data_IF_367854125054
#
_entry.id   IF_367854125054
#
_cell.length_a   1.000
_cell.length_b   1.000
_cell.length_c   1.000
_cell.angle_alpha   90.00
_cell.angle_beta   90.00
_cell.angle_gamma   90.00
#
_symmetry.space_group_name_H-M   'P 1'
#
loop_
_entity.id
_entity.type
_entity.pdbx_description
1 polymer ?
#
# COMPACT_ATOMS: atom_id res chain seq x y z
N UNK A 1 9.41 19.55 -9.88
CA UNK A 1 9.43 18.28 -8.91
C UNK A 1 8.08 17.59 -8.88
N UNK A 2 7.92 16.30 -9.22
CA UNK A 2 6.66 15.72 -9.53
C UNK A 2 6.00 15.28 -8.33
N UNK A 3 4.60 15.34 -8.08
CA UNK A 3 3.54 15.15 -7.12
C UNK A 3 3.78 13.78 -6.49
N UNK A 4 4.07 13.66 -5.67
CA UNK A 4 4.22 11.98 -4.85
C UNK A 4 2.78 12.07 -4.30
N UNK A 5 2.01 10.91 -5.14
CA UNK A 5 1.03 10.65 -4.89
C UNK A 5 0.83 9.90 -2.99
N UNK A 6 -0.39 9.50 -2.64
CA UNK A 6 -0.25 9.16 -1.14
C UNK A 6 -0.34 7.68 -1.07
N UNK A 7 0.22 6.93 -0.30
CA UNK A 7 0.04 5.43 -1.02
C UNK A 7 -0.89 4.71 0.21
N UNK A 8 -1.59 5.63 0.77
CA UNK A 8 -2.84 4.79 1.66
C UNK A 8 -4.10 5.80 0.85
N UNK A 9 -4.11 6.52 0.34
CA UNK A 9 -5.38 8.04 0.08
C UNK A 9 -4.88 7.91 -1.68
N UNK A 10 -5.19 6.90 -2.66
CA UNK A 10 -5.27 7.48 -3.86
C UNK A 10 -5.41 8.75 -4.34
N UNK A 11 -6.82 9.14 -4.06
CA UNK A 11 -7.11 10.43 -4.14
C UNK A 11 -6.23 11.99 -3.57
N UNK A 12 -5.23 11.58 -3.21
CA UNK A 12 -4.21 12.86 -2.20
C UNK A 12 -2.74 12.69 -2.68
N UNK A 13 -2.30 13.87 -2.62
CA UNK A 13 -1.01 13.86 -2.84
C UNK A 13 -0.45 13.93 -1.45
N UNK A 14 0.67 13.64 -1.56
CA UNK A 14 1.53 13.03 -0.21
C UNK A 14 1.93 14.68 0.43
N UNK A 15 1.40 14.75 1.86
CA UNK A 15 1.96 16.29 2.34
C UNK A 15 2.50 15.47 3.60
N UNK A 16 3.41 14.63 3.64
CA UNK A 16 4.35 14.29 4.51
C UNK A 16 4.26 13.95 6.15
N UNK A 17 2.75 13.45 6.15
CA UNK A 17 1.98 13.62 7.18
C UNK A 17 2.52 12.13 7.94
N UNK A 18 3.03 11.27 7.42
CA UNK A 18 4.01 10.11 8.07
C UNK A 18 2.82 8.79 8.28
N UNK A 19 1.59 9.16 8.92
CA UNK A 19 0.58 8.36 8.45
C UNK A 19 0.95 6.74 8.21
N UNK A 20 1.29 6.69 7.28
CA UNK A 20 1.80 5.45 6.41
C UNK A 20 2.82 4.75 6.88
N UNK A 21 3.87 5.24 8.14
CA UNK A 21 4.59 4.94 9.06
C UNK A 21 4.15 4.19 10.40
N UNK A 22 2.79 4.65 10.77
CA UNK A 22 2.35 4.23 11.96
C UNK A 22 1.75 3.00 11.99
N UNK A 23 1.61 2.11 12.66
CA UNK A 23 1.06 0.55 12.92
C UNK A 23 -0.52 0.90 12.94
N UNK A 24 -1.23 0.21 12.06
CA UNK A 24 -3.03 0.32 12.05
C UNK A 24 -3.79 0.06 12.69
N UNK A 25 -2.63 -1.18 14.12
CA UNK A 25 -3.66 -1.54 15.39
C UNK A 25 -2.80 -0.50 16.35
N UNK A 26 -2.06 -0.03 16.67
CA UNK A 26 -1.68 0.64 17.27
C UNK A 26 -1.09 1.85 16.69
N UNK A 27 -1.60 3.12 17.17
CA UNK A 27 -1.20 4.81 16.33
C UNK A 27 -0.15 5.06 17.22
N UNK A 28 0.46 4.40 18.25
CA UNK A 28 1.74 5.03 18.68
C UNK A 28 2.93 4.17 18.55
N UNK A 29 2.50 3.29 17.65
CA UNK A 29 3.75 2.11 17.59
C UNK A 29 4.23 2.74 15.65
N UNK A 30 5.10 2.77 15.38
CA UNK A 30 5.95 2.97 14.12
C UNK A 30 5.88 1.04 13.61
N UNK A 31 5.32 1.27 12.03
CA UNK A 31 5.42 0.03 11.77
C UNK A 31 6.65 -0.34 11.56
N UNK A 32 6.69 -2.05 11.96
CA UNK A 32 7.99 -2.66 11.54
C UNK A 32 7.58 -3.64 10.76
N UNK A 33 6.62 -3.71 10.15
CA UNK A 33 6.14 -4.99 9.20
C UNK A 33 5.97 -6.02 10.24
N UNK A 34 5.13 -6.18 10.99
CA UNK A 34 4.90 -7.70 11.92
C UNK A 34 3.83 -7.86 11.58
N UNK A 35 3.22 -8.15 10.34
CA UNK A 35 1.53 -8.30 9.58
C UNK A 35 0.48 -8.79 10.37
N UNK A 36 0.59 -8.31 11.87
CA UNK A 36 -0.45 -8.20 12.95
C UNK A 36 -1.84 -7.72 12.34
N UNK A 37 -2.04 -6.60 11.62
CA UNK A 37 -2.86 -5.88 11.44
C UNK A 37 -3.69 -6.65 9.99
N UNK A 38 -3.00 -7.59 9.60
CA UNK A 38 -3.44 -8.26 8.36
C UNK A 38 -3.51 -9.69 8.57
N UNK A 39 -3.67 -10.48 9.97
CA UNK A 39 -3.79 -11.71 10.52
C UNK A 39 -5.22 -11.66 10.45
N UNK A 40 -5.67 -12.78 9.89
CA UNK A 40 -6.83 -13.42 9.59
C UNK A 40 -7.32 -14.45 10.46
N UNK A 41 -5.88 -15.17 11.16
CA UNK A 41 -6.27 -16.53 12.35
C UNK A 41 -6.32 -17.22 10.86
N UNK A 42 -6.13 -17.49 9.73
CA UNK A 42 -5.41 -18.68 8.90
C UNK A 42 -3.99 -19.21 8.86
N UNK A 43 -3.93 -19.79 8.29
CA UNK A 43 -2.43 -20.64 8.33
C UNK A 43 -1.67 -19.59 7.07
N UNK A 44 -2.55 -19.29 5.69
CA UNK A 44 -2.27 -18.46 5.04
C UNK A 44 -3.04 -17.56 4.49
N UNK A 45 -2.48 -16.60 4.18
CA UNK A 45 -3.12 -15.39 3.69
C UNK A 45 -2.51 -15.57 2.01
N UNK A 46 -3.93 -15.82 1.06
CA UNK A 46 -3.52 -15.72 -0.52
C UNK A 46 -4.35 -14.32 -1.20
N UNK A 47 -3.71 -13.90 -2.48
CA UNK A 47 -3.91 -12.94 -3.33
C UNK A 47 -4.09 -13.25 -4.66
N UNK A 48 -5.31 -13.35 -5.08
CA UNK A 48 -5.21 -14.21 -6.44
C UNK A 48 -4.28 -12.96 -7.85
N UNK A 49 -3.88 -13.42 -8.26
CA UNK A 49 -3.33 -12.49 -9.53
C UNK A 49 -4.27 -12.71 -10.51
N UNK A 50 -5.31 -12.12 -11.87
CA UNK A 50 -5.80 -12.29 -12.39
C UNK A 50 -5.25 -12.06 -13.76
N UNK A 51 -4.10 -11.24 -13.85
CA UNK A 51 -3.14 -11.40 -14.96
C UNK A 51 -1.88 -10.62 -14.83
N UNK A 52 -1.29 -10.85 -15.17
CA UNK A 52 0.32 -10.46 -15.26
C UNK A 52 0.31 -9.66 -16.42
N UNK A 53 0.57 -8.65 -16.53
CA UNK A 53 1.01 -7.37 -17.28
C UNK A 53 2.45 -6.97 -17.99
N UNK A 54 2.96 -7.05 -19.46
CA UNK A 54 4.19 -7.17 -19.64
C UNK A 54 4.48 -6.17 -20.06
N UNK A 55 5.18 -5.13 -19.62
CA UNK A 55 5.48 -3.74 -19.96
C UNK A 55 5.80 -2.99 -18.96
N UNK A 56 6.20 -1.78 -19.27
CA UNK A 56 5.93 -0.55 -18.41
C UNK A 56 4.56 -0.12 -18.23
N UNK A 57 4.54 -0.90 -16.88
CA UNK A 57 2.91 -0.22 -16.67
C UNK A 57 2.62 1.54 -16.68
N UNK A 58 1.86 2.39 -17.43
CA UNK A 58 1.64 3.56 -17.28
C UNK A 58 0.82 3.51 -16.60
N UNK A 59 0.50 4.08 -15.22
CA UNK A 59 -0.66 4.39 -14.16
C UNK A 59 -1.58 5.64 -14.58
N UNK A 60 -0.79 6.25 -15.25
CA UNK A 60 -2.13 7.20 -15.96
C UNK A 60 -2.98 6.97 -17.30
N UNK A 61 -2.34 6.32 -17.65
CA UNK A 61 -3.36 5.05 -18.97
C UNK A 61 -3.85 3.70 -17.96
N UNK A 62 -3.48 3.07 -17.54
CA UNK A 62 -3.82 1.92 -17.19
C UNK A 62 -3.51 0.45 -18.07
N UNK A 63 -2.44 1.28 -19.24
CA UNK A 63 -2.08 -0.36 -19.79
C UNK A 63 -0.35 -0.52 -19.87
N UNK A 64 -0.63 -1.73 -19.88
CA UNK A 64 1.18 -2.15 -20.52
C UNK A 64 1.10 -2.74 -21.60
#
# INVERSE_FOLDING_TARGET
MEKKMCVLYDDKVCNDCGECNMCDLDPNKVCDNCMKCINTGADYNAIEIDEIIEGEYDPTTGEG
#
